data_IF_690880948039
#
_entry.id   IF_690880948039
#
_cell.length_a   1.000
_cell.length_b   1.000
_cell.length_c   1.000
_cell.angle_alpha   90.00
_cell.angle_beta   90.00
_cell.angle_gamma   90.00
#
_symmetry.space_group_name_H-M   'P 1'
#
loop_
_entity.id
_entity.type
_entity.pdbx_description
1 polymer ?
#
# COMPACT_ATOMS: atom_id res chain seq x y z
N UNK A 1 13.29 2.20 -3.18
CA UNK A 1 12.20 2.28 -3.13
C UNK A 1 11.87 3.41 -4.30
N UNK A 2 13.04 3.85 -5.21
CA UNK A 2 12.96 4.57 -6.22
C UNK A 2 12.42 3.98 -7.51
N UNK A 3 12.14 3.77 -7.51
CA UNK A 3 11.31 2.59 -9.46
C UNK A 3 9.93 2.74 -8.66
N UNK A 4 9.53 2.59 -7.79
CA UNK A 4 8.08 2.58 -7.58
C UNK A 4 7.10 3.83 -7.91
N UNK A 5 7.58 4.74 -7.22
CA UNK A 5 7.17 6.32 -7.19
C UNK A 5 7.41 6.47 -8.74
N UNK A 6 8.25 6.29 -9.84
CA UNK A 6 8.66 6.67 -11.13
C UNK A 6 7.49 5.65 -11.78
N UNK A 7 7.66 4.38 -11.76
CA UNK A 7 6.64 3.56 -12.60
C UNK A 7 4.71 4.19 -12.12
N UNK A 8 4.61 4.25 -10.93
CA UNK A 8 3.24 4.59 -10.64
C UNK A 8 3.18 6.09 -11.28
N UNK A 9 3.73 7.17 -11.57
CA UNK A 9 3.97 8.21 -12.42
C UNK A 9 3.79 8.05 -13.76
N UNK A 10 4.75 7.31 -14.18
CA UNK A 10 4.69 6.95 -15.51
C UNK A 10 3.25 6.36 -16.06
N UNK A 11 2.71 5.63 -15.08
CA UNK A 11 1.40 5.27 -15.56
C UNK A 11 0.28 6.39 -15.47
N UNK A 12 -0.04 7.21 -14.13
CA UNK A 12 -0.53 7.93 -13.68
C UNK A 12 -0.75 9.02 -14.93
N UNK A 13 0.19 9.52 -15.77
CA UNK A 13 0.58 10.32 -16.77
C UNK A 13 -0.28 9.47 -17.79
N UNK A 14 -0.21 8.51 -18.61
CA UNK A 14 -0.25 7.41 -19.73
C UNK A 14 -2.25 7.49 -19.26
N UNK A 15 -2.51 7.39 -17.70
CA UNK A 15 -3.91 7.25 -17.83
C UNK A 15 -4.79 8.67 -17.57
N UNK A 16 -4.19 9.63 -17.55
CA UNK A 16 -4.80 10.96 -17.71
C UNK A 16 -4.50 11.73 -19.07
N UNK A 17 -3.97 11.30 -19.77
CA UNK A 17 -3.49 11.38 -21.83
C UNK A 17 -4.13 10.44 -21.98
N UNK A 18 -4.99 9.52 -21.40
CA UNK A 18 -6.02 8.30 -22.05
C UNK A 18 -5.75 7.35 -23.28
N UNK A 19 -4.04 7.14 -22.75
CA UNK A 19 -3.50 6.76 -23.61
C UNK A 19 -2.70 4.98 -23.14
N UNK A 20 -2.18 4.14 -23.57
CA UNK A 20 -1.87 2.89 -22.74
C UNK A 20 -0.47 3.34 -22.25
N UNK A 21 -0.16 2.70 -21.15
CA UNK A 21 1.12 3.05 -20.76
C UNK A 21 2.08 2.14 -21.26
N UNK A 22 2.45 2.54 -22.54
CA UNK A 22 3.79 2.89 -23.21
C UNK A 22 4.34 3.67 -23.91
N UNK A 23 5.75 3.97 -23.71
CA UNK A 23 5.92 5.22 -24.20
C UNK A 23 5.80 5.56 -25.58
N UNK A 24 5.49 4.38 -26.86
CA UNK A 24 4.86 5.04 -27.94
C UNK A 24 3.93 5.48 -27.96
N UNK A 25 2.76 5.07 -27.08
CA UNK A 25 1.73 5.63 -26.99
C UNK A 25 1.27 6.69 -26.27
N UNK A 26 2.47 7.13 -25.34
CA UNK A 26 2.39 8.44 -24.17
C UNK A 26 3.42 9.54 -25.20
N UNK A 27 4.17 9.33 -25.48
CA UNK A 27 5.00 10.25 -26.12
C UNK A 27 4.44 11.51 -26.76
N UNK A 28 3.18 11.05 -28.05
CA UNK A 28 2.88 11.92 -29.16
C UNK A 28 1.50 12.50 -28.60
N UNK A 29 1.04 11.50 -27.57
CA UNK A 29 -0.38 11.98 -27.25
C UNK A 29 -0.10 13.04 -25.80
N UNK A 30 1.26 13.15 -25.25
CA UNK A 30 1.42 13.95 -24.53
C UNK A 30 1.84 15.31 -25.27
N UNK A 31 2.71 15.15 -26.28
CA UNK A 31 2.94 16.53 -27.56
C UNK A 31 1.88 16.99 -27.95
N UNK A 32 1.06 16.24 -28.22
CA UNK A 32 -0.19 16.86 -28.38
C UNK A 32 -1.19 17.94 -27.56
N UNK A 33 -1.16 16.79 -26.27
CA UNK A 33 -2.11 17.97 -25.12
C UNK A 33 -1.14 18.90 -24.84
N UNK A 34 0.02 18.88 -24.74
CA UNK A 34 1.01 20.21 -24.59
C UNK A 34 0.85 21.23 -25.56
N UNK A 35 1.01 20.56 -26.96
CA UNK A 35 0.89 21.81 -27.73
C UNK A 35 -1.24 22.16 -27.72
N UNK A 36 -2.11 21.95 -27.22
CA UNK A 36 -3.40 22.12 -26.95
C UNK A 36 -3.40 22.79 -25.38
N UNK A 37 -2.69 22.53 -24.55
CA UNK A 37 -3.66 23.26 -22.77
C UNK A 37 -1.54 24.25 -22.92
N UNK A 38 -0.93 24.24 -23.20
CA UNK A 38 0.17 24.95 -22.94
C UNK A 38 0.83 25.29 -24.30
N UNK A 39 0.32 26.41 -25.14
CA UNK A 39 0.91 27.16 -26.84
C UNK A 39 2.55 27.76 -26.48
N UNK A 40 2.51 28.06 -25.26
CA UNK A 40 3.75 28.83 -25.44
C UNK A 40 5.46 27.93 -25.05
N UNK A 41 4.64 26.70 -24.94
CA UNK A 41 5.48 25.51 -24.48
C UNK A 41 6.50 25.09 -25.98
N UNK A 42 6.15 25.60 -26.75
CA UNK A 42 6.28 24.81 -28.60
C UNK A 42 7.90 25.15 -28.33
N UNK A 43 8.75 25.59 -27.81
CA UNK A 43 10.39 25.79 -27.78
C UNK A 43 10.91 24.89 -26.60
N UNK A 44 10.38 24.15 -25.37
CA UNK A 44 10.85 23.54 -24.89
C UNK A 44 11.01 21.95 -25.26
N UNK A 45 12.19 21.36 -24.57
CA UNK A 45 12.68 19.88 -24.80
C UNK A 45 11.52 19.35 -24.98
N UNK A 46 11.77 17.80 -25.41
CA UNK A 46 10.67 17.50 -25.68
C UNK A 46 10.87 15.96 -24.91
N UNK A 47 9.76 15.84 -23.81
CA UNK A 47 10.27 14.87 -22.68
C UNK A 47 10.10 13.11 -23.57
N UNK A 48 11.24 12.68 -23.50
CA UNK A 48 11.02 11.26 -23.37
C UNK A 48 10.66 10.16 -22.14
N UNK A 49 9.57 9.92 -22.27
CA UNK A 49 9.10 8.90 -21.27
C UNK A 49 9.27 7.31 -21.77
N UNK A 50 9.91 7.48 -23.07
CA UNK A 50 11.06 5.94 -22.49
C UNK A 50 11.80 5.46 -21.64
N UNK A 51 12.57 6.83 -20.80
CA UNK A 51 13.31 6.93 -20.14
C UNK A 51 12.59 6.52 -18.63
N UNK A 52 11.28 6.81 -18.23
CA UNK A 52 10.52 6.51 -17.16
C UNK A 52 9.99 5.13 -17.28
N UNK A 53 9.37 4.50 -18.25
CA UNK A 53 8.32 3.42 -18.67
C UNK A 53 9.11 1.98 -18.23
N UNK A 54 10.25 1.76 -17.49
CA UNK A 54 10.56 0.83 -16.45
C UNK A 54 10.92 1.32 -15.01
N UNK A 55 10.62 2.60 -14.91
CA UNK A 55 10.99 2.98 -13.30
C UNK A 55 12.67 3.45 -12.91
N UNK A 56 13.53 2.90 -14.02
CA UNK A 56 15.21 3.34 -14.03
C UNK A 56 15.86 4.85 -13.52
N UNK A 57 15.18 5.30 -13.91
CA UNK A 57 15.43 6.87 -14.13
C UNK A 57 14.76 7.63 -13.56
N UNK A 58 15.16 8.32 -12.47
CA UNK A 58 13.84 9.20 -11.70
C UNK A 58 13.82 10.46 -12.64
N UNK A 59 12.63 11.02 -12.65
CA UNK A 59 12.30 12.72 -13.11
C UNK A 59 12.70 13.32 -12.79
N UNK A 60 13.54 14.50 -12.92
CA UNK A 60 13.61 15.44 -12.37
C UNK A 60 12.44 16.56 -11.96
N UNK A 61 13.14 17.27 -10.80
CA UNK A 61 11.65 18.44 -10.94
C UNK A 61 11.18 19.10 -11.60
N UNK A 62 12.29 19.64 -12.92
CA UNK A 62 11.41 20.14 -13.78
C UNK A 62 11.07 19.49 -14.74
N UNK A 63 11.12 18.59 -15.03
CA UNK A 63 9.94 16.76 -15.96
C UNK A 63 8.75 16.95 -14.98
N UNK A 64 8.74 16.68 -13.44
CA UNK A 64 7.61 16.70 -13.11
C UNK A 64 6.64 17.57 -13.03
N UNK A 65 7.48 19.06 -12.66
CA UNK A 65 6.32 20.73 -13.15
C UNK A 65 5.69 20.32 -14.06
N UNK A 66 6.31 20.30 -15.50
CA UNK A 66 6.43 20.01 -17.20
C UNK A 66 5.56 19.29 -17.92
N UNK A 67 5.15 18.30 -16.50
CA UNK A 67 4.23 17.32 -16.90
C UNK A 67 2.89 17.68 -16.34
N UNK A 68 2.63 18.39 -14.90
CA UNK A 68 2.02 18.45 -14.18
C UNK A 68 1.16 19.90 -15.00
N UNK A 69 1.83 20.52 -15.85
CA UNK A 69 1.14 21.50 -15.89
C UNK A 69 -0.03 21.36 -17.53
N UNK A 70 0.43 20.31 -17.94
CA UNK A 70 -0.41 19.77 -18.91
C UNK A 70 -1.39 18.47 -18.42
N UNK A 71 -0.91 17.36 -17.35
CA UNK A 71 -1.51 16.57 -16.42
C UNK A 71 -1.78 17.17 -15.45
N UNK A 72 -2.57 17.82 -14.79
CA UNK A 72 -2.55 18.26 -13.93
C UNK A 72 -3.02 16.86 -12.96
N UNK A 73 -2.28 16.60 -11.22
CA UNK A 73 -2.31 15.72 -10.60
C UNK A 73 -1.20 14.30 -10.45
N UNK A 74 -0.72 14.43 -12.00
CA UNK A 74 0.79 13.31 -11.96
C UNK A 74 1.50 13.54 -11.20
N UNK A 75 1.90 14.72 -10.97
CA UNK A 75 3.03 15.01 -9.47
C UNK A 75 2.65 14.87 -8.40
N UNK A 76 1.60 14.54 -8.19
CA UNK A 76 1.32 14.14 -6.60
C UNK A 76 1.34 12.67 -6.64
N UNK A 77 0.89 12.05 -7.76
CA UNK A 77 1.38 10.55 -7.61
C UNK A 77 2.67 9.79 -7.13
N UNK A 78 3.94 10.97 -8.07
CA UNK A 78 5.05 10.84 -7.77
C UNK A 78 5.65 10.60 -5.83
N UNK A 79 4.57 11.94 -5.57
CA UNK A 79 5.17 12.83 -4.26
C UNK A 79 5.16 11.37 -3.35
N UNK A 80 3.67 11.07 -3.13
CA UNK A 80 3.01 10.10 -2.22
C UNK A 80 2.32 8.74 -2.20
N UNK A 81 1.99 8.47 -3.83
CA UNK A 81 1.81 7.91 -4.19
C UNK A 81 0.46 7.49 -5.04
N UNK A 82 -0.33 6.93 -5.33
CA UNK A 82 -1.54 6.15 -6.44
C UNK A 82 -2.56 7.25 -5.95
N UNK A 83 -3.95 7.48 -7.33
CA UNK A 83 -4.59 7.95 -6.78
C UNK A 83 -5.84 7.03 -6.67
N UNK A 84 -7.07 6.97 -5.27
CA UNK A 84 -8.28 6.54 -5.43
C UNK A 84 -9.72 7.48 -5.75
N UNK A 85 -10.56 6.89 -4.75
CA UNK A 85 -11.64 7.94 -4.59
C UNK A 85 -11.41 9.08 -3.82
N UNK A 86 -10.98 9.11 -2.61
CA UNK A 86 -10.56 9.67 -1.41
C UNK A 86 -9.43 11.00 -1.63
N UNK A 87 -8.31 10.36 -2.85
CA UNK A 87 -7.74 10.98 -3.16
C UNK A 87 -6.14 10.54 -3.56
N UNK A 88 -5.25 11.44 -3.48
CA UNK A 88 -3.85 10.86 -3.36
C UNK A 88 -3.43 9.76 -2.00
N UNK A 89 -3.55 8.67 -2.28
CA UNK A 89 -3.19 7.66 -1.14
C UNK A 89 -1.63 7.76 -1.39
N UNK A 90 -1.48 7.92 0.75
CA UNK A 90 0.05 8.15 0.87
C UNK A 90 0.86 7.16 1.02
N UNK A 91 0.78 5.97 -0.19
CA UNK A 91 1.01 4.33 -0.07
C UNK A 91 2.73 4.61 0.37
N UNK A 92 3.73 5.88 -0.41
CA UNK A 92 5.06 6.03 -0.23
C UNK A 92 5.38 5.80 1.10
N UNK A 93 4.50 6.74 1.91
CA UNK A 93 4.95 7.06 3.35
C UNK A 93 4.05 6.04 4.04
N UNK A 94 3.28 5.02 4.17
CA UNK A 94 3.03 3.67 4.33
C UNK A 94 4.36 2.83 4.34
N UNK A 95 4.52 2.71 2.75
CA UNK A 95 5.75 1.72 2.55
C UNK A 95 6.89 2.29 3.13
N UNK A 96 7.30 3.36 3.05
CA UNK A 96 8.91 3.50 3.48
C UNK A 96 9.23 5.09 4.19
N UNK A 97 8.08 5.70 4.81
CA UNK A 97 8.66 7.06 5.47
C UNK A 97 8.87 6.65 6.68
N UNK A 98 9.72 7.31 7.32
CA UNK A 98 10.11 7.48 8.81
C UNK A 98 8.23 7.12 9.09
N UNK A 99 8.62 6.55 10.77
CA UNK A 99 7.68 6.26 11.87
C UNK A 99 6.67 7.39 12.41
N UNK A 100 6.98 8.86 12.39
CA UNK A 100 6.02 9.97 12.30
C UNK A 100 5.03 10.23 11.48
N UNK A 101 5.78 10.11 9.96
CA UNK A 101 5.12 10.34 9.17
C UNK A 101 3.68 9.03 8.51
N UNK A 102 4.56 7.98 8.61
CA UNK A 102 3.32 6.38 8.89
C UNK A 102 2.36 6.89 9.63
N UNK A 103 2.81 7.31 10.50
CA UNK A 103 1.59 7.59 11.62
C UNK A 103 0.17 8.73 11.26
N UNK A 104 1.03 9.50 9.84
CA UNK A 104 0.37 10.72 9.57
C UNK A 104 -1.28 10.31 8.49
N UNK A 105 -0.66 8.44 7.65
CA UNK A 105 -1.55 7.82 7.39
C UNK A 105 -2.93 8.01 8.12
N UNK A 106 -2.58 7.42 9.00
CA UNK A 106 -4.17 7.30 9.35
C UNK A 106 -5.06 8.82 9.88
N UNK A 107 -3.93 10.25 10.22
CA UNK A 107 -4.72 11.11 9.67
C UNK A 107 -5.30 11.52 8.15
N UNK A 108 -5.01 11.22 7.12
CA UNK A 108 -5.30 10.95 6.08
C UNK A 108 -7.00 9.67 5.75
N UNK A 109 -6.53 8.57 6.42
CA UNK A 109 -7.13 7.51 5.84
C UNK A 109 -8.79 7.67 6.60
N UNK A 110 -8.82 7.76 8.10
CA UNK A 110 -10.40 8.99 8.87
C UNK A 110 -9.93 9.34 10.34
N UNK A 111 -10.75 10.53 9.91
CA UNK A 111 -10.61 11.47 11.65
C UNK A 111 -11.07 10.67 12.69
N UNK A 112 -11.95 9.61 12.53
CA UNK A 112 -12.26 8.54 13.97
C UNK A 112 -10.73 8.12 14.09
N UNK A 113 -10.49 7.29 13.70
CA UNK A 113 -9.09 6.09 13.62
C UNK A 113 -7.59 7.21 14.05
N UNK A 114 -7.63 8.73 13.80
CA UNK A 114 -6.96 9.42 13.49
C UNK A 114 -6.84 9.96 15.13
N UNK A 115 -8.76 10.56 15.62
CA UNK A 115 -8.82 10.79 17.25
C UNK A 115 -8.37 9.50 17.99
N UNK A 116 -8.53 8.37 17.79
CA UNK A 116 -8.38 7.62 18.38
C UNK A 116 -6.82 7.35 19.16
N UNK A 117 -5.88 7.39 17.62
CA UNK A 117 -4.24 7.86 18.26
C UNK A 117 -4.22 8.64 18.69
N UNK A 118 -4.74 9.75 19.14
CA UNK A 118 -4.25 11.43 19.29
C UNK A 118 -4.85 10.91 20.99
N UNK A 119 -5.49 10.18 21.25
CA UNK A 119 -6.34 10.11 22.72
C UNK A 119 -4.98 8.94 23.28
N UNK A 120 -3.90 7.88 22.74
CA UNK A 120 -3.43 7.24 23.63
C UNK A 120 -3.68 6.23 23.57
N UNK A 121 -4.97 5.72 22.78
CA UNK A 121 -5.88 4.23 22.28
C UNK A 121 -4.53 3.19 21.96
N UNK A 122 -4.81 2.44 23.02
CA UNK A 122 -4.11 0.96 22.49
C UNK A 122 -4.10 0.67 21.12
N UNK A 123 -2.90 0.18 20.43
CA UNK A 123 -2.88 -0.54 19.62
C UNK A 123 -3.75 -1.46 19.41
N UNK A 124 -4.40 -2.39 19.45
CA UNK A 124 -5.19 -3.44 18.93
C UNK A 124 -6.48 -2.93 19.09
N UNK A 125 -6.99 -1.61 19.67
CA UNK A 125 -8.19 -0.74 19.47
C UNK A 125 -7.98 0.23 18.14
N UNK A 126 -6.83 0.29 17.79
CA UNK A 126 -6.61 1.16 16.36
C UNK A 126 -7.13 0.20 15.56
N UNK A 127 -6.09 -0.54 15.26
CA UNK A 127 -6.36 -2.28 14.35
C UNK A 127 -7.42 -2.42 14.12
N UNK A 128 -8.29 -2.71 15.43
CA UNK A 128 -9.69 -3.19 14.94
C UNK A 128 -10.83 -1.98 14.17
N UNK A 129 -10.65 -0.96 14.42
CA UNK A 129 -11.14 0.25 14.22
C UNK A 129 -10.86 0.01 12.87
N UNK A 130 -9.42 -0.46 11.84
CA UNK A 130 -9.50 -0.92 10.67
C UNK A 130 -9.90 -2.32 10.11
N UNK A 131 -9.63 -2.84 10.84
CA UNK A 131 -10.35 -4.50 10.14
C UNK A 131 -10.99 -5.07 10.27
N UNK A 132 -12.46 -4.20 11.36
CA UNK A 132 -13.16 -5.27 11.61
C UNK A 132 -14.20 -5.27 10.61
N UNK A 133 -13.77 -3.95 9.67
CA UNK A 133 -14.87 -4.27 8.73
C UNK A 133 -14.90 -4.88 7.49
N UNK A 134 -13.52 -5.61 7.32
CA UNK A 134 -12.68 -6.69 6.47
C UNK A 134 -12.59 -7.77 6.94
N UNK A 135 -12.23 -8.15 8.41
CA UNK A 135 -12.46 -9.05 8.94
C UNK A 135 -12.33 -9.13 10.43
N UNK A 136 -13.80 -9.54 10.75
CA UNK A 136 -14.21 -9.70 11.76
C UNK A 136 -13.60 -9.91 13.21
N UNK A 137 -13.61 -9.57 14.59
CA UNK A 137 -12.49 -10.34 15.50
C UNK A 137 -12.84 -11.85 16.19
N UNK A 138 -14.02 -12.07 15.47
CA UNK A 138 -14.36 -13.43 16.48
C UNK A 138 -13.33 -14.91 15.07
N UNK A 139 -13.53 -13.82 13.68
CA UNK A 139 -12.74 -14.76 12.41
C UNK A 139 -10.92 -14.83 13.21
N UNK A 140 -10.68 -13.87 13.41
CA UNK A 140 -9.11 -13.49 14.36
C UNK A 140 -8.85 -14.30 15.27
N UNK A 141 -9.56 -14.63 15.91
CA UNK A 141 -9.65 -15.77 17.40
C UNK A 141 -9.32 -16.83 16.93
N UNK A 142 -10.53 -17.41 16.19
CA UNK A 142 -11.00 -18.81 15.82
C UNK A 142 -9.19 -19.34 14.59
N UNK A 143 -8.87 -18.27 13.70
CA UNK A 143 -7.79 -18.64 12.36
C UNK A 143 -6.31 -18.72 12.97
N UNK A 144 -6.30 -17.26 14.03
CA UNK A 144 -5.22 -16.73 14.23
C UNK A 144 -4.22 -17.98 15.16
N UNK A 145 -5.14 -19.35 15.88
CA UNK A 145 -4.31 -20.26 16.55
C UNK A 145 -3.81 -21.90 15.33
N UNK A 146 -4.61 -21.55 14.00
CA UNK A 146 -4.41 -22.56 13.23
C UNK A 146 -3.47 -22.08 12.26
N UNK A 147 -2.76 -20.38 12.37
CA UNK A 147 -2.65 -19.97 10.92
C UNK A 147 -1.38 -20.47 11.24
N UNK A 148 -0.72 -21.24 10.02
CA UNK A 148 0.72 -21.32 9.69
C UNK A 148 1.18 -21.01 8.87
N UNK A 149 1.07 -19.53 8.30
CA UNK A 149 1.43 -18.92 7.13
C UNK A 149 1.15 -19.23 5.95
N UNK A 150 0.17 -20.27 5.92
CA UNK A 150 -0.41 -20.76 4.34
C UNK A 150 -1.68 -19.47 3.96
N UNK A 151 -1.05 -19.44 3.45
CA UNK A 151 -1.92 -18.19 2.02
C UNK A 151 -3.45 -18.47 2.20
N UNK A 152 -3.76 -20.24 1.53
CA UNK A 152 -4.49 -20.71 1.07
C UNK A 152 -5.79 -21.00 2.54
N UNK A 153 -5.37 -20.66 3.76
CA UNK A 153 -5.97 -21.12 4.81
C UNK A 153 -6.06 -19.70 5.56
N UNK A 154 -6.02 -18.39 4.81
CA UNK A 154 -5.87 -17.09 5.51
C UNK A 154 -7.74 -16.72 4.94
N UNK A 155 -8.56 -16.41 6.37
CA UNK A 155 -9.68 -16.10 6.19
C UNK A 155 -10.10 -14.84 5.18
N UNK A 156 -9.15 -13.76 5.15
CA UNK A 156 -9.16 -13.17 4.48
C UNK A 156 -9.08 -12.61 2.67
N UNK A 157 -8.11 -13.50 3.09
CA UNK A 157 -7.68 -14.21 1.05
C UNK A 157 -9.11 -14.74 0.87
N UNK A 158 -9.60 -16.08 1.60
CA UNK A 158 -10.89 -16.47 1.13
C UNK A 158 -12.37 -15.52 0.54
N UNK A 159 -12.33 -14.44 1.75
CA UNK A 159 -13.41 -13.50 1.44
C UNK A 159 -13.03 -12.85 0.53
N UNK A 160 -12.00 -11.89 0.16
CA UNK A 160 -11.81 -11.48 -0.90
C UNK A 160 -11.27 -12.41 -2.20
N UNK A 161 -11.27 -13.45 -2.24
CA UNK A 161 -11.64 -14.74 -3.90
C UNK A 161 -13.14 -14.61 -3.81
N UNK A 162 -13.92 -15.05 -2.84
CA UNK A 162 -15.60 -15.52 -2.90
C UNK A 162 -16.13 -14.09 -2.65
N UNK A 163 -15.31 -12.46 -2.93
CA UNK A 163 -15.95 -11.16 -2.99
C UNK A 163 -17.18 -10.73 -2.20
N UNK A 164 -16.69 -11.43 -1.23
CA UNK A 164 -17.82 -11.09 0.43
C UNK A 164 -17.12 -9.84 1.01
N UNK A 165 -16.32 -9.35 0.25
CA UNK A 165 -15.33 -8.06 1.10
C UNK A 165 -14.23 -7.51 0.04
N UNK A 166 -14.31 -6.43 -0.40
CA UNK A 166 -14.00 -5.56 -1.36
C UNK A 166 -12.71 -4.55 -0.59
N UNK A 167 -11.98 -4.51 -1.01
CA UNK A 167 -10.35 -3.83 -0.25
C UNK A 167 -10.09 -2.99 -1.14
N UNK A 168 -10.91 -1.04 -0.93
CA UNK A 168 -10.47 -0.46 -1.23
C UNK A 168 -8.58 0.22 -1.03
N UNK A 169 -8.26 0.69 -1.72
CA UNK A 169 -6.95 1.55 -1.32
C UNK A 169 -6.45 2.54 -0.66
N UNK A 170 -7.64 3.08 0.21
CA UNK A 170 -7.06 4.08 1.38
C UNK A 170 -7.16 2.71 2.74
N UNK A 171 -8.10 2.14 2.90
CA UNK A 171 -7.65 0.77 3.64
C UNK A 171 -6.50 -0.29 3.17
N UNK A 172 -6.03 -0.50 2.47
CA UNK A 172 -5.31 -0.98 1.88
C UNK A 172 -3.81 0.00 2.28
N UNK A 173 -3.82 1.03 2.30
CA UNK A 173 -2.49 2.01 2.43
C UNK A 173 -2.77 2.13 4.51
N UNK A 174 -3.57 2.36 4.70
CA UNK A 174 -3.42 2.51 6.35
C UNK A 174 -3.52 1.15 7.17
N UNK A 175 -3.90 -0.42 6.32
CA UNK A 175 -3.75 -1.39 6.73
C UNK A 175 -2.07 -1.94 6.71
N UNK A 176 -1.38 -1.08 5.22
CA UNK A 176 0.36 -1.85 5.68
C UNK A 176 1.28 -0.23 6.51
N UNK A 177 0.27 0.71 7.01
CA UNK A 177 1.34 1.71 8.31
C UNK A 177 1.05 1.02 9.30
N UNK A 178 -0.48 0.38 9.82
CA UNK A 178 -0.95 -0.23 10.92
C UNK A 178 0.18 -1.59 10.82
N UNK A 179 0.22 -2.07 10.30
CA UNK A 179 1.26 -3.49 9.67
C UNK A 179 2.47 -2.94 10.35
N UNK A 180 3.46 -1.85 9.72
CA UNK A 180 4.71 -1.49 9.96
C UNK A 180 4.72 -0.86 11.38
N UNK A 181 3.31 -0.14 12.20
CA UNK A 181 3.22 0.22 13.73
C UNK A 181 3.46 -1.15 14.29
N UNK A 182 2.85 -2.00 13.93
CA UNK A 182 2.95 -3.69 14.93
C UNK A 182 4.13 -3.90 14.80
N UNK A 183 5.17 -3.92 13.81
CA UNK A 183 6.63 -4.42 13.98
C UNK A 183 7.73 -3.21 14.66
N UNK A 184 7.52 -2.01 14.25
CA UNK A 184 8.00 -1.10 15.39
C UNK A 184 7.56 -1.36 16.85
N UNK A 185 6.45 -1.61 17.16
CA UNK A 185 6.17 -1.54 18.55
C UNK A 185 6.36 -2.95 19.25
N UNK A 186 6.14 -4.13 18.46
CA UNK A 186 5.27 -5.24 18.76
C UNK A 186 4.42 -5.53 19.39
N UNK A 187 3.49 -4.74 18.81
CA UNK A 187 2.18 -4.46 19.40
C UNK A 187 1.18 -5.19 18.39
N UNK A 188 0.79 -6.27 18.50
CA UNK A 188 0.03 -7.32 17.97
C UNK A 188 0.30 -7.76 16.23
N UNK A 189 1.48 -7.47 16.12
CA UNK A 189 2.16 -8.15 15.19
C UNK A 189 1.42 -9.41 14.73
N UNK A 190 1.18 -10.96 14.96
CA UNK A 190 0.30 -11.98 14.21
C UNK A 190 -0.09 -11.74 14.30
N UNK A 191 -1.09 -10.38 14.63
CA UNK A 191 -2.53 -10.26 14.01
C UNK A 191 -2.36 -9.16 12.74
N UNK A 192 -2.11 -8.65 12.84
CA UNK A 192 -1.20 -8.24 11.52
C UNK A 192 -0.67 -8.60 10.52
N UNK A 193 -0.15 -9.67 11.02
CA UNK A 193 0.56 -10.26 10.12
C UNK A 193 -0.40 -11.40 9.07
N UNK A 194 -1.14 -11.81 9.71
CA UNK A 194 -2.26 -12.66 9.41
C UNK A 194 -3.73 -11.81 8.06
N UNK A 195 -3.96 -10.73 9.08
CA UNK A 195 -4.27 -9.61 7.39
C UNK A 195 -3.60 -9.01 6.63
N UNK A 196 -2.01 -8.76 6.56
CA UNK A 196 -1.24 -8.36 5.50
C UNK A 196 -1.05 -9.62 4.87
N UNK A 197 -0.80 -10.69 5.25
CA UNK A 197 -0.64 -11.45 4.39
C UNK A 197 -2.17 -11.91 3.12
N UNK A 198 -3.46 -11.88 4.11
CA UNK A 198 -4.30 -12.04 2.68
C UNK A 198 -4.54 -11.08 2.10
N UNK A 199 -4.13 -9.53 2.31
CA UNK A 199 -4.06 -8.45 1.37
C UNK A 199 -3.10 -8.85 0.24
N UNK A 200 -2.11 -9.28 0.21
CA UNK A 200 -1.03 -9.86 -0.96
C UNK A 200 -1.32 -10.90 -1.49
N UNK A 201 -2.03 -11.25 -1.02
CA UNK A 201 -2.48 -12.66 -2.55
C UNK A 201 -3.04 -11.84 -3.64
N UNK A 202 -4.37 -10.94 -3.29
CA UNK A 202 -5.46 -10.56 -4.18
C UNK A 202 -5.40 -9.19 -4.36
N UNK A 203 -5.71 -8.58 -3.05
CA UNK A 203 -6.29 -7.64 -3.03
C UNK A 203 -5.25 -6.37 -3.54
N UNK A 204 -3.48 -6.98 -3.43
CA UNK A 204 -2.60 -6.30 -3.70
C UNK A 204 -2.41 -6.07 -5.57
N UNK A 205 -2.86 -7.16 -6.09
CA UNK A 205 -2.99 -6.80 -7.75
C UNK A 205 -4.26 -6.08 -8.30
N UNK A 206 -5.39 -6.62 -7.43
CA UNK A 206 -6.82 -5.61 -8.04
C UNK A 206 -6.50 -4.66 -7.94
N UNK A 207 -5.66 -3.67 -7.32
CA UNK A 207 -5.60 -2.41 -6.49
C UNK A 207 -4.30 -1.95 -7.03
N UNK A 208 -3.01 -2.47 -7.48
CA UNK A 208 -2.21 -1.99 -8.04
C UNK A 208 -1.76 -2.05 -9.40
N UNK A 209 -2.08 -3.45 -10.45
CA UNK A 209 -2.13 -3.92 -11.44
C UNK A 209 -1.65 -2.84 -12.36
N UNK A 210 -3.18 -1.68 -12.54
CA UNK A 210 -3.15 -0.58 -13.33
C UNK A 210 -2.00 0.79 -13.16
N UNK A 211 -1.67 0.59 -11.81
CA UNK A 211 -0.14 1.30 -11.84
C UNK A 211 0.51 0.67 -11.61
N UNK A 212 1.19 -0.55 -12.41
CA UNK A 212 2.05 -1.03 -13.31
C UNK A 212 2.74 -1.66 -11.55
N UNK A 213 2.80 -1.51 -10.47
CA UNK A 213 3.34 -1.30 -9.38
C UNK A 213 3.15 -2.94 -8.29
N UNK A 214 2.50 -3.30 -8.46
CA UNK A 214 1.33 -4.48 -7.86
C UNK A 214 2.67 -5.93 -7.07
N UNK A 215 3.52 -5.73 -8.04
CA UNK A 215 4.56 -6.85 -7.61
C UNK A 215 5.67 -5.96 -6.50
N UNK A 216 6.04 -4.64 -7.14
CA UNK A 216 6.82 -3.89 -6.13
C UNK A 216 6.65 -3.63 -4.54
N UNK A 217 5.18 -3.25 -4.95
CA UNK A 217 4.56 -3.04 -3.19
C UNK A 217 3.78 -4.39 -2.67
N UNK A 218 3.66 -5.65 -3.22
CA UNK A 218 3.88 -6.72 -2.64
C UNK A 218 5.76 -7.07 -1.96
N UNK A 219 6.38 -6.61 -2.30
CA UNK A 219 7.54 -7.12 -2.16
C UNK A 219 8.01 -6.45 -0.85
N UNK A 220 7.98 -5.18 -0.57
CA UNK A 220 8.31 -4.45 0.47
C UNK A 220 7.57 -4.84 1.87
N UNK A 221 6.08 -5.36 2.24
CA UNK A 221 5.88 -5.81 3.20
C UNK A 221 6.49 -7.24 3.63
N UNK A 222 6.47 -8.32 2.54
CA UNK A 222 7.50 -9.17 2.94
C UNK A 222 8.85 -9.20 3.12
N UNK A 223 9.69 -7.90 2.89
CA UNK A 223 10.93 -7.70 3.16
C UNK A 223 10.64 -7.33 4.82
N UNK A 224 9.86 -6.54 5.26
CA UNK A 224 9.75 -6.05 6.25
C UNK A 224 9.13 -7.57 7.08
N UNK A 225 8.59 -8.33 6.70
CA UNK A 225 8.06 -9.41 7.72
C UNK A 225 9.44 -9.88 8.00
N UNK A 226 10.33 -10.77 7.26
CA UNK A 226 11.12 -11.70 7.08
C UNK A 226 12.69 -11.08 8.36
N UNK A 227 12.40 -9.57 8.89
CA UNK A 227 13.23 -9.39 9.73
C UNK A 227 12.89 -9.89 11.54
N UNK A 228 11.31 -10.20 11.22
CA UNK A 228 10.64 -10.20 12.47
C UNK A 228 9.82 -12.08 12.61
N UNK A 229 10.11 -12.62 11.64
CA UNK A 229 9.49 -14.50 11.57
C UNK A 229 10.33 -15.14 12.79
N UNK A 230 11.50 -14.73 12.76
CA UNK A 230 12.02 -15.52 14.17
C UNK A 230 11.69 -15.36 15.21
N UNK A 231 11.39 -14.04 15.56
CA UNK A 231 10.43 -13.61 16.87
C UNK A 231 9.05 -13.70 17.10
N UNK A 232 8.39 -14.28 15.72
CA UNK A 232 7.35 -14.69 16.02
C UNK A 232 6.73 -16.06 16.50
N UNK A 233 8.28 -16.97 15.56
CA UNK A 233 7.74 -18.51 15.62
C UNK A 233 8.19 -18.65 17.20
N UNK A 234 8.97 -17.85 17.77
CA UNK A 234 9.30 -17.93 19.30
C UNK A 234 8.27 -17.86 20.20
N UNK A 235 7.24 -16.70 19.73
CA UNK A 235 6.12 -16.52 20.20
C UNK A 235 5.31 -17.23 20.66
N UNK A 236 5.25 -17.70 18.84
CA UNK A 236 3.90 -19.44 19.02
C UNK A 236 4.63 -20.58 19.59
N UNK A 237 5.63 -20.77 19.75
CA UNK A 237 6.16 -21.63 20.50
C UNK A 237 6.23 -21.72 22.22
N UNK A 238 6.13 -20.26 22.65
CA UNK A 238 5.87 -19.75 23.75
C UNK A 238 4.33 -20.07 24.24
N UNK A 239 3.42 -20.07 23.11
CA UNK A 239 2.04 -19.59 23.30
C UNK A 239 1.44 -21.39 23.17
N UNK A 240 2.14 -22.06 22.45
CA UNK A 240 1.63 -24.01 22.50
C UNK A 240 2.11 -23.94 23.49
N UNK A 241 3.25 -23.79 24.44
CA UNK A 241 3.51 -23.92 25.52
C UNK A 241 3.05 -23.92 26.53
N UNK A 242 2.56 -22.73 26.66
CA UNK A 242 1.74 -22.50 27.73
C UNK A 242 -0.02 -23.09 27.62
N UNK A 243 -0.11 -23.27 26.49
CA UNK A 243 -1.26 -23.98 26.20
C UNK A 243 -1.23 -25.53 26.58
N UNK A 244 -0.31 -26.09 26.48
CA UNK A 244 -0.17 -27.32 26.26
C UNK A 244 0.46 -27.31 28.32
N UNK A 245 0.74 -26.51 28.78
CA UNK A 245 0.91 -26.74 30.26
C UNK A 245 -0.35 -26.74 31.13
N UNK A 246 -1.44 -25.77 30.21
CA UNK A 246 -2.54 -25.41 30.88
C UNK A 246 -3.44 -26.67 31.07
N UNK A 247 -2.99 -27.24 30.01
CA UNK A 247 -3.67 -29.15 29.57
C UNK A 247 -3.20 -29.63 30.84
N UNK A 248 -2.01 -29.81 30.52
CA UNK A 248 -1.60 -30.95 31.49
C UNK A 248 -1.87 -30.91 32.86
N UNK A 249 -2.48 -29.49 33.40
CA UNK A 249 -2.86 -29.18 34.88
C UNK A 249 -4.28 -29.51 35.27
N UNK A 250 -5.21 -29.83 33.83
CA UNK A 250 -6.72 -30.42 34.33
C UNK A 250 -6.90 -32.20 34.08
#
# INVERSE_FOLDING_TARGET
METMPVLAWFHSVAMEAESKPTACALEPRFDALRMDRVPESDGLPVIQFQRYANGGVTPSEETLNRVELVLPTTKATYDKGPKCETGVAPLWLALGGPMVAVRSVMNWYDEGVWKLHLTGAAFPQLMFAVTDPILPRELIGEYLPQWRHDVNRNPLTDAIDEELVEIEMDRFVVLVALFRMSIETGAAFPIMELVVTGLLHKAVYDLFDEWGIARHVKVYPEIMRDHQRDAVAKGFETLENMQASRAAKH
#
